data_IF_332780250273
#
_entry.id   IF_332780250273
#
_cell.length_a   1.000
_cell.length_b   1.000
_cell.length_c   1.000
_cell.angle_alpha   90.00
_cell.angle_beta   90.00
_cell.angle_gamma   90.00
#
_symmetry.space_group_name_H-M   'P 1'
#
loop_
_entity.id
_entity.type
_entity.pdbx_description
1 polymer ?
#
# COMPACT_ATOMS: atom_id res chain seq x y z
N UNK A 1 -10.78 2.60 -7.71
CA UNK A 1 -11.73 2.57 -6.85
C UNK A 1 -11.66 4.47 -6.35
N UNK A 2 -11.03 3.93 -5.18
CA UNK A 2 -11.15 5.39 -3.86
C UNK A 2 -10.36 6.67 -4.45
N UNK A 3 -9.47 6.58 -5.23
CA UNK A 3 -9.11 7.91 -6.30
C UNK A 3 -10.10 8.38 -6.79
N UNK A 4 -11.47 7.84 -7.52
CA UNK A 4 -12.23 8.22 -8.53
C UNK A 4 -13.42 9.28 -6.88
N UNK A 5 -13.27 8.72 -5.71
CA UNK A 5 -14.15 9.39 -5.39
C UNK A 5 -13.17 10.39 -4.35
N UNK A 6 -12.27 10.26 -4.12
CA UNK A 6 -11.20 10.95 -3.16
C UNK A 6 -10.27 11.95 -3.62
N UNK A 7 -9.97 12.03 -4.99
CA UNK A 7 -8.73 12.26 -5.48
C UNK A 7 -9.22 12.34 -7.32
N UNK A 8 -10.53 12.90 -7.59
CA UNK A 8 -10.39 12.58 -8.99
C UNK A 8 -9.82 13.64 -10.09
N UNK A 9 -9.46 14.73 -9.37
CA UNK A 9 -8.25 14.93 -10.71
C UNK A 9 -7.35 14.47 -10.73
N UNK A 10 -6.55 13.46 -9.61
CA UNK A 10 -5.05 13.16 -9.66
C UNK A 10 -5.82 11.28 -9.74
N UNK A 11 -6.60 11.05 -10.34
CA UNK A 11 -6.94 9.57 -10.37
C UNK A 11 -6.17 8.43 -10.77
N UNK A 12 -5.33 9.24 -12.11
CA UNK A 12 -4.43 8.31 -12.73
C UNK A 12 -3.11 8.61 -12.26
N UNK A 13 -2.72 9.49 -11.15
CA UNK A 13 -1.46 9.20 -10.62
C UNK A 13 -1.91 8.61 -8.86
N UNK A 14 -2.85 8.60 -8.55
CA UNK A 14 -3.00 7.49 -7.40
C UNK A 14 -2.79 5.76 -8.50
N UNK A 15 -3.35 5.75 -9.17
CA UNK A 15 -3.10 4.33 -9.56
C UNK A 15 -1.55 4.05 -10.27
N UNK A 16 -0.87 4.92 -10.71
CA UNK A 16 0.72 4.68 -10.28
C UNK A 16 0.91 4.67 -9.30
N UNK A 17 0.58 5.45 -8.37
CA UNK A 17 1.33 4.89 -6.71
C UNK A 17 1.14 3.24 -6.30
N UNK A 18 -0.43 3.30 -6.30
CA UNK A 18 -0.74 1.92 -5.90
C UNK A 18 0.10 0.57 -6.35
N UNK A 19 0.25 1.35 -7.63
CA UNK A 19 1.35 0.19 -7.99
C UNK A 19 2.94 0.22 -7.91
N UNK A 20 3.48 1.42 -7.62
CA UNK A 20 4.91 1.18 -7.03
C UNK A 20 4.84 0.96 -5.43
N UNK A 21 4.03 1.45 -4.41
CA UNK A 21 3.97 1.25 -2.97
C UNK A 21 4.80 0.23 -2.37
N UNK A 22 4.70 -0.73 -2.83
CA UNK A 22 5.21 -2.14 -2.68
C UNK A 22 6.11 -2.85 -3.29
N UNK A 23 6.66 -1.84 -4.45
CA UNK A 23 7.83 -2.36 -5.74
C UNK A 23 8.81 -3.21 -4.83
N UNK A 24 9.26 -2.56 -3.54
CA UNK A 24 10.49 -2.94 -3.01
C UNK A 24 10.19 -4.74 -2.22
N UNK A 25 8.82 -5.18 -1.83
CA UNK A 25 8.56 -6.02 -1.25
C UNK A 25 9.35 -7.77 -1.96
N UNK A 26 8.91 -7.60 -3.73
CA UNK A 26 9.42 -8.85 -3.90
C UNK A 26 10.95 -8.58 -4.09
N UNK A 27 11.62 -7.23 -4.41
CA UNK A 27 12.94 -7.11 -4.52
C UNK A 27 13.69 -7.07 -3.17
N UNK A 28 13.41 -7.09 -1.76
CA UNK A 28 14.06 -7.60 -0.55
C UNK A 28 13.53 -9.10 -0.27
N UNK A 29 11.99 -9.85 -0.63
CA UNK A 29 12.16 -10.87 -0.87
C UNK A 29 13.25 -12.18 -1.52
N UNK A 30 13.86 -11.66 -2.81
CA UNK A 30 14.64 -11.88 -3.29
C UNK A 30 16.22 -11.75 -2.57
N UNK A 31 16.67 -10.67 -2.39
CA UNK A 31 17.32 -10.66 -1.96
C UNK A 31 17.98 -11.11 -0.61
N UNK A 32 16.98 -10.74 0.54
CA UNK A 32 17.23 -11.21 1.68
C UNK A 32 16.46 -12.20 2.41
N UNK A 33 16.23 -13.20 0.70
CA UNK A 33 15.52 -14.34 1.59
C UNK A 33 15.15 -15.24 2.52
N UNK A 34 16.06 -15.76 3.00
CA UNK A 34 16.17 -16.19 4.78
C UNK A 34 15.45 -15.23 5.65
N UNK A 35 15.73 -14.11 5.78
CA UNK A 35 15.82 -13.09 7.03
C UNK A 35 14.23 -12.76 6.47
N UNK A 36 13.72 -12.40 5.34
CA UNK A 36 12.51 -11.26 4.65
C UNK A 36 11.89 -12.60 4.98
N UNK A 37 11.97 -13.59 4.57
CA UNK A 37 10.66 -14.88 4.25
C UNK A 37 10.25 -14.97 5.83
N UNK A 38 11.43 -14.93 7.01
CA UNK A 38 10.82 -14.84 8.43
C UNK A 38 10.03 -13.67 8.42
N UNK A 39 10.53 -12.20 8.35
CA UNK A 39 9.50 -11.00 8.44
C UNK A 39 8.12 -11.42 7.48
N UNK A 40 7.35 -12.34 6.76
CA UNK A 40 6.59 -12.46 5.79
C UNK A 40 5.61 -13.46 6.55
N UNK A 41 6.56 -14.84 7.53
CA UNK A 41 5.89 -15.84 7.68
C UNK A 41 5.21 -14.64 9.36
N UNK A 42 6.12 -13.92 9.69
CA UNK A 42 5.14 -12.84 11.28
C UNK A 42 4.46 -12.05 10.74
N UNK A 43 4.35 -11.56 9.68
CA UNK A 43 3.13 -10.71 9.13
C UNK A 43 2.06 -11.10 8.69
N UNK A 44 2.62 -12.14 8.50
CA UNK A 44 1.32 -13.04 7.78
C UNK A 44 0.39 -13.85 9.22
N UNK A 45 1.34 -14.46 10.41
CA UNK A 45 0.90 -14.85 11.28
C UNK A 45 0.09 -13.22 11.86
N UNK A 46 -0.20 -12.43 11.80
CA UNK A 46 -0.78 -10.79 12.07
C UNK A 46 0.19 -10.43 13.81
N UNK A 47 1.29 -10.68 13.80
CA UNK A 47 2.90 -9.86 14.51
C UNK A 47 2.81 -8.64 14.87
N UNK A 48 1.95 -8.13 13.44
CA UNK A 48 2.19 -6.33 13.33
C UNK A 48 2.64 -6.19 11.89
N UNK A 49 2.54 -4.74 11.47
CA UNK A 49 2.48 -3.99 10.39
C UNK A 49 3.97 -4.39 9.36
N UNK A 50 4.08 -5.15 7.99
CA UNK A 50 4.96 -5.35 7.57
C UNK A 50 6.18 -4.12 7.70
N UNK A 51 5.94 -2.85 7.85
CA UNK A 51 7.20 -1.80 8.07
C UNK A 51 7.17 -1.96 9.63
N UNK A 52 6.63 -2.48 10.45
CA UNK A 52 7.44 -2.29 11.51
C UNK A 52 7.82 -3.53 12.01
N UNK A 53 8.21 -4.53 11.54
CA UNK A 53 8.29 -5.86 11.37
C UNK A 53 9.86 -5.64 10.77
N UNK A 54 10.13 -4.91 9.35
CA UNK A 54 11.09 -4.88 8.67
C UNK A 54 12.23 -3.28 9.73
N UNK A 55 11.27 -2.69 10.04
CA UNK A 55 12.56 -1.23 11.30
C UNK A 55 12.87 -2.43 12.15
N UNK A 56 12.12 -3.70 12.67
CA UNK A 56 12.62 -4.30 13.72
C UNK A 56 13.74 -4.97 13.66
N UNK A 57 13.76 -5.23 12.21
CA UNK A 57 15.05 -6.47 11.77
C UNK A 57 16.04 -5.69 10.97
N UNK A 58 15.78 -5.11 10.17
CA UNK A 58 16.47 -4.09 9.30
C UNK A 58 17.46 -2.85 9.83
N UNK A 59 16.09 -2.40 10.07
CA UNK A 59 16.05 -0.39 10.34
C UNK A 59 16.02 0.33 9.49
N UNK A 60 14.78 0.04 8.80
CA UNK A 60 14.52 0.41 7.13
C UNK A 60 13.57 -0.29 7.23
N UNK A 61 12.72 0.26 6.34
CA UNK A 61 11.12 -0.13 5.83
C UNK A 61 10.94 -0.42 3.89
N UNK A 62 10.19 -1.30 4.10
CA UNK A 62 10.30 -1.32 2.14
C UNK A 62 9.76 -0.09 1.38
N UNK A 63 9.00 1.03 1.75
CA UNK A 63 8.55 1.99 2.07
C UNK A 63 9.69 3.34 1.58
N UNK A 64 11.02 2.76 2.64
CA UNK A 64 12.01 3.90 2.28
C UNK A 64 13.05 3.18 0.90
N UNK A 65 12.93 1.88 1.20
CA UNK A 65 13.92 1.35 0.18
C UNK A 65 13.06 1.69 -1.46
N UNK A 66 11.51 1.52 -1.52
CA UNK A 66 10.50 1.76 -2.69
C UNK A 66 10.95 2.87 -3.03
N UNK A 67 10.55 4.20 -2.37
CA UNK A 67 11.64 5.61 -2.44
C UNK A 67 12.57 5.81 -3.10
N UNK A 68 13.64 5.32 -2.79
CA UNK A 68 14.89 5.14 -2.91
C UNK A 68 15.49 4.50 -4.34
N UNK A 69 14.29 3.56 -4.97
CA UNK A 69 14.13 3.19 -5.96
C UNK A 69 13.78 3.91 -7.34
N UNK A 70 12.40 4.79 -6.46
CA UNK A 70 11.73 5.60 -7.29
C UNK A 70 12.78 6.92 -7.72
N UNK A 71 13.75 7.48 -6.88
CA UNK A 71 14.62 8.47 -6.86
C UNK A 71 15.68 7.79 -8.18
N UNK A 72 16.41 6.61 -7.78
CA UNK A 72 17.12 6.14 -8.45
C UNK A 72 17.01 5.65 -10.04
N UNK A 73 15.47 6.09 -10.27
CA UNK A 73 14.87 5.23 -11.43
C UNK A 73 14.52 7.18 -12.54
N UNK A 74 14.49 8.43 -11.46
CA UNK A 74 14.21 9.55 -11.78
C UNK A 74 13.20 10.11 -11.88
N UNK A 75 12.38 8.81 -11.43
CA UNK A 75 10.93 9.49 -10.77
C UNK A 75 10.68 10.24 -10.30
N UNK A 76 9.42 11.68 -10.72
CA UNK A 76 8.90 12.70 -9.90
C UNK A 76 9.21 12.47 -8.54
N UNK A 77 9.59 13.72 -7.70
CA UNK A 77 9.77 14.02 -6.16
C UNK A 77 8.59 13.80 -5.61
N UNK A 78 7.58 14.04 -5.61
CA UNK A 78 6.42 14.01 -5.15
C UNK A 78 5.80 12.30 -5.57
N UNK A 79 6.15 11.89 -6.47
CA UNK A 79 5.71 10.32 -6.60
C UNK A 79 6.27 9.10 -5.62
N UNK A 80 7.83 9.83 -5.37
CA UNK A 80 8.68 9.22 -4.63
C UNK A 80 8.78 9.42 -3.07
N UNK A 81 7.76 10.43 -2.43
CA UNK A 81 7.49 10.86 -1.40
C UNK A 81 6.49 10.89 -0.94
N UNK A 82 5.74 10.25 -1.65
CA UNK A 82 4.25 9.35 -1.29
C UNK A 82 4.48 7.80 -1.79
N UNK A 83 5.53 7.08 -1.90
CA UNK A 83 5.84 5.74 -1.62
C UNK A 83 6.59 5.86 -0.64
N UNK A 84 7.34 6.53 0.26
CA UNK A 84 8.18 6.87 1.07
C UNK A 84 6.85 6.96 2.56
N UNK A 85 5.78 7.70 2.61
CA UNK A 85 4.66 8.20 3.33
C UNK A 85 3.54 7.35 2.97
N UNK A 86 3.40 5.82 2.28
CA UNK A 86 2.10 5.52 2.20
C UNK A 86 1.75 4.67 3.55
N UNK A 87 2.68 4.45 4.76
CA UNK A 87 2.39 4.13 5.90
C UNK A 87 2.02 5.28 6.76
N UNK A 88 2.19 6.17 6.49
CA UNK A 88 2.04 7.43 7.16
C UNK A 88 0.93 7.94 7.71
N UNK A 89 0.67 8.32 9.19
CA UNK A 89 -0.85 8.49 9.34
C UNK A 89 -1.17 10.05 9.24
N UNK A 90 -2.18 10.62 9.09
CA UNK A 90 -2.79 11.71 8.58
C UNK A 90 -3.14 12.44 7.44
N UNK A 91 -3.79 13.01 7.28
CA UNK A 91 -3.98 14.04 5.79
C UNK A 91 -3.26 15.19 6.19
N UNK A 92 -1.88 15.13 5.53
CA UNK A 92 -0.57 16.35 5.73
C UNK A 92 -0.68 15.98 3.85
N UNK A 93 -1.18 17.72 3.72
CA UNK A 93 -0.86 18.12 1.77
C UNK A 93 0.58 17.91 1.37
N UNK A 94 0.36 17.21 0.30
CA UNK A 94 1.90 16.71 -0.37
C UNK A 94 2.30 15.33 0.07
N UNK A 95 1.77 14.67 0.77
CA UNK A 95 1.61 12.87 0.80
C UNK A 95 0.98 12.06 0.15
N UNK A 96 1.21 10.73 0.49
CA UNK A 96 0.53 9.82 -0.21
C UNK A 96 -0.87 10.02 -0.43
N UNK A 97 -1.56 10.39 -1.40
CA UNK A 97 -3.10 10.16 -1.56
C UNK A 97 -3.55 9.14 -1.04
N UNK A 98 -4.79 9.98 0.31
CA UNK A 98 -5.98 9.09 1.23
C UNK A 98 -6.21 7.66 0.06
N UNK A 99 -6.82 7.65 -1.02
CA UNK A 99 -6.92 6.41 -1.78
C UNK A 99 -6.44 5.29 -1.69
N UNK A 100 -4.57 5.86 -2.14
CA UNK A 100 -3.11 4.83 -1.80
C UNK A 100 -3.35 4.60 -0.45
N UNK A 101 -3.16 5.24 0.62
CA UNK A 101 -2.92 4.92 1.92
C UNK A 101 -4.02 4.31 2.16
N UNK A 102 -5.47 4.10 1.74
CA UNK A 102 -6.69 2.86 2.37
C UNK A 102 -6.07 1.67 2.08
N UNK A 103 -5.69 1.61 0.45
CA UNK A 103 -5.22 0.47 0.02
C UNK A 103 -4.11 -0.38 0.43
N UNK A 104 -3.02 0.60 1.34
CA UNK A 104 -1.72 0.43 2.04
C UNK A 104 -1.93 -0.32 3.37
N UNK A 105 -3.76 -0.11 3.68
CA UNK A 105 -3.99 -1.20 5.21
C UNK A 105 -3.87 -2.64 4.87
N UNK A 106 -4.49 -3.03 3.61
CA UNK A 106 -4.74 -4.20 3.35
C UNK A 106 -3.43 -5.25 3.44
N UNK A 107 -3.73 -6.45 3.58
CA UNK A 107 -2.65 -7.46 4.24
C UNK A 107 -2.78 -8.71 3.48
N UNK A 108 -2.08 -10.18 2.99
CA UNK A 108 -2.08 -10.84 2.05
C UNK A 108 -2.14 -12.38 3.09
N UNK A 109 -3.12 -11.84 4.01
CA UNK A 109 -3.85 -12.80 4.95
C UNK A 109 -5.35 -12.96 4.83
N UNK A 110 -6.02 -13.80 4.47
CA UNK A 110 -7.64 -14.02 4.12
C UNK A 110 -8.09 -14.12 6.14
N UNK A 111 -7.00 -14.31 7.28
CA UNK A 111 -7.47 -14.08 8.35
C UNK A 111 -7.53 -12.59 8.54
N UNK A 112 -6.99 -12.00 8.40
CA UNK A 112 -6.11 -10.89 8.86
C UNK A 112 -6.08 -9.55 7.49
N UNK A 113 -7.01 -9.19 7.10
CA UNK A 113 -6.83 -8.85 5.55
C UNK A 113 -6.43 -7.28 5.41
N UNK A 114 -7.39 -6.91 6.73
CA UNK A 114 -6.90 -5.20 6.99
C UNK A 114 -8.32 -4.55 6.28
N UNK A 115 -9.37 -5.23 5.73
CA UNK A 115 -10.94 -4.75 5.45
C UNK A 115 -11.40 -3.89 6.66
N UNK A 116 -11.92 -4.94 7.77
CA UNK A 116 -12.54 -3.79 8.88
C UNK A 116 -11.30 -2.67 9.17
N UNK A 117 -10.00 -2.42 9.11
CA UNK A 117 -9.65 -1.38 9.97
C UNK A 117 -9.43 -0.15 8.41
N UNK A 118 -9.69 -0.66 7.41
CA UNK A 118 -9.86 0.29 5.86
C UNK A 118 -10.69 0.75 6.05
N UNK A 119 -11.88 0.15 6.66
CA UNK A 119 -13.31 0.55 6.42
C UNK A 119 -13.60 1.99 7.96
N UNK A 120 -12.75 1.24 9.04
CA UNK A 120 -13.00 2.14 10.14
C UNK A 120 -12.17 3.92 9.87
N UNK A 121 -11.05 3.34 9.27
CA UNK A 121 -9.81 4.58 8.86
C UNK A 121 -10.72 5.38 7.71
N UNK A 122 -11.14 4.71 7.00
CA UNK A 122 -12.28 5.65 5.59
C UNK A 122 -13.36 6.71 6.17
N UNK A 123 -13.94 5.54 7.14
CA UNK A 123 -14.91 6.40 8.23
C UNK A 123 -14.30 7.70 8.70
N UNK A 124 -13.51 7.22 9.99
CA UNK A 124 -13.01 8.12 10.30
C UNK A 124 -12.10 9.53 10.06
N UNK A 125 -11.71 9.54 9.09
CA UNK A 125 -10.23 10.22 8.77
C UNK A 125 -10.99 10.89 7.53
N UNK A 126 -11.95 10.27 6.32
CA UNK A 126 -11.91 11.11 5.33
C UNK A 126 -13.51 10.81 4.99
N UNK A 127 -14.54 10.19 6.43
CA UNK A 127 -15.97 10.80 6.28
C UNK A 127 -16.38 9.54 4.83
N UNK A 128 -15.97 8.81 4.97
CA UNK A 128 -16.65 7.77 3.75
C UNK A 128 -17.28 6.60 4.56
N UNK A 129 -18.31 6.72 3.88
CA UNK A 129 -19.73 5.15 4.83
C UNK A 129 -19.19 4.55 4.54
N UNK A 130 -19.15 3.31 5.38
CA UNK A 130 -18.83 1.40 5.62
C UNK A 130 -20.02 1.11 4.30
N UNK A 131 -20.98 1.61 3.57
CA UNK A 131 -21.43 0.33 2.43
C UNK A 131 -20.38 1.05 1.06
N UNK A 132 -20.03 2.08 1.36
CA UNK A 132 -19.33 3.29 0.01
C UNK A 132 -18.24 2.52 0.12
N UNK A 133 -17.40 2.03 1.13
CA UNK A 133 -16.41 1.58 1.57
C UNK A 133 -16.02 0.08 0.86
N UNK A 134 -17.15 -0.73 1.31
CA UNK A 134 -17.32 -1.98 1.00
C UNK A 134 -17.38 -2.27 -0.59
N UNK A 135 -18.36 -1.40 -1.23
CA UNK A 135 -18.71 -1.46 -2.15
C UNK A 135 -17.52 -0.75 -3.30
N UNK A 136 -16.53 0.05 -2.77
CA UNK A 136 -15.42 0.37 -3.51
C UNK A 136 -14.33 -0.52 -4.10
N UNK A 137 -14.20 -1.05 -2.41
CA UNK A 137 -13.22 -2.19 -2.61
C UNK A 137 -13.75 -3.76 -3.46
N UNK A 138 -15.07 -4.00 -3.15
CA UNK A 138 -15.25 -5.34 -3.83
C UNK A 138 -14.94 -4.93 -5.13
N UNK A 139 -15.06 -3.75 -5.64
CA UNK A 139 -15.09 -3.01 -7.16
C UNK A 139 -13.60 -2.80 -7.57
N UNK A 140 -12.71 -2.69 -6.63
CA UNK A 140 -11.24 -2.79 -7.32
C UNK A 140 -10.96 -3.89 -7.22
N UNK A 141 -10.99 -4.89 -6.38
CA UNK A 141 -10.57 -6.61 -6.06
C UNK A 141 -11.01 -7.07 -6.93
N UNK A 142 -12.42 -6.97 -8.09
CA UNK A 142 -12.17 -7.38 -9.15
C UNK A 142 -11.86 -6.91 -10.06
N UNK A 143 -11.28 -5.60 -10.15
CA UNK A 143 -10.41 -5.06 -11.57
C UNK A 143 -8.97 -5.41 -11.28
N UNK A 144 -8.63 -5.32 -9.60
CA UNK A 144 -7.04 -5.92 -9.65
C UNK A 144 -7.11 -7.14 -10.19
N UNK A 145 -8.06 -8.42 -10.19
CA UNK A 145 -7.91 -9.56 -10.28
C UNK A 145 -7.48 -9.89 -12.00
N UNK A 146 -8.64 -8.71 -12.56
CA UNK A 146 -8.06 -8.35 -14.25
C UNK A 146 -6.71 -7.95 -14.86
N UNK A 147 -6.13 -7.04 -13.67
CA UNK A 147 -5.12 -6.65 -14.22
C UNK A 147 -3.78 -7.64 -13.86
N UNK A 148 -4.18 -8.25 -13.49
CA UNK A 148 -3.15 -9.24 -12.77
C UNK A 148 -2.92 -10.45 -13.56
N UNK A 149 -3.91 -10.90 -13.70
CA UNK A 149 -4.28 -11.58 -15.48
C UNK A 149 -3.38 -11.47 -16.48
N UNK A 150 -3.11 -10.33 -16.17
CA UNK A 150 -1.91 -9.78 -17.69
C UNK A 150 -1.07 -9.86 -17.34
N UNK A 151 -0.12 -10.32 -16.29
CA UNK A 151 0.93 -10.45 -15.76
C UNK A 151 1.12 -12.02 -15.41
N UNK A 152 0.20 -12.99 -15.76
CA UNK A 152 0.35 -14.61 -15.85
C UNK A 152 1.43 -14.78 -16.87
N UNK A 153 2.85 -14.68 -16.68
CA UNK A 153 3.41 -15.17 -17.70
C UNK A 153 4.15 -16.81 -17.19
#
# INVERSE_FOLDING_TARGET
EFAGLLHPSTRMECFTWGLLVDLAVPLLAQHHTATYGRILERWHAGEGELHALEQEAFGWTHAEVGARVCRDWELPEPLAAAVEDHHAEGPEPGRCPPGVQLAAILCESPEHSGVERMVEVAAARYGVPEPVTQQLFATAQAKAAQVASVFNV
#
